data_IF_515558771053
#
_entry.id   IF_515558771053
#
_cell.length_a   1.000
_cell.length_b   1.000
_cell.length_c   1.000
_cell.angle_alpha   90.00
_cell.angle_beta   90.00
_cell.angle_gamma   90.00
#
_symmetry.space_group_name_H-M   'P 1'
#
loop_
_entity.id
_entity.type
_entity.pdbx_description
1 polymer ?
#
# COMPACT_ATOMS: atom_id res chain seq x y z
N UNK A 1 7.07 -29.54 2.11
CA UNK A 1 6.05 -28.68 3.40
C UNK A 1 7.00 -27.45 3.14
N UNK A 2 7.86 -26.78 2.39
CA UNK A 2 8.17 -25.90 1.30
C UNK A 2 7.25 -25.62 0.40
N UNK A 3 6.78 -26.46 -0.24
CA UNK A 3 6.60 -26.12 -1.50
C UNK A 3 4.96 -25.83 -1.77
N UNK A 4 3.91 -25.87 -0.94
CA UNK A 4 2.99 -25.22 -0.61
C UNK A 4 2.90 -23.82 -0.04
N UNK A 5 4.20 -23.45 1.01
CA UNK A 5 4.54 -22.52 0.93
C UNK A 5 4.70 -20.70 -0.07
N UNK A 6 6.06 -21.58 -0.99
CA UNK A 6 6.64 -21.19 -2.04
C UNK A 6 5.60 -20.98 -3.23
N UNK A 7 4.43 -21.54 -2.92
CA UNK A 7 3.07 -21.46 -3.94
C UNK A 7 2.61 -20.34 -3.49
N UNK A 8 2.29 -19.94 -2.09
CA UNK A 8 1.55 -18.88 -1.67
C UNK A 8 1.87 -17.75 -1.83
N UNK A 9 3.51 -17.87 -1.70
CA UNK A 9 4.14 -16.25 -2.11
C UNK A 9 4.25 -16.07 -3.12
N UNK A 10 4.10 -16.89 -4.24
CA UNK A 10 4.66 -16.63 -5.52
C UNK A 10 3.34 -16.21 -5.86
N UNK A 11 2.18 -16.89 -5.82
CA UNK A 11 0.68 -16.16 -5.60
C UNK A 11 0.34 -14.50 -5.14
N UNK A 12 0.63 -14.09 -4.11
CA UNK A 12 0.73 -13.09 -3.65
C UNK A 12 1.24 -11.99 -4.52
N UNK A 13 2.83 -12.26 -5.05
CA UNK A 13 2.97 -11.91 -5.89
C UNK A 13 2.66 -11.11 -7.07
N UNK A 14 1.44 -11.86 -7.68
CA UNK A 14 0.89 -12.17 -9.11
C UNK A 14 -0.02 -11.47 -9.00
N UNK A 15 0.54 -10.34 -8.89
CA UNK A 15 -0.59 -8.86 -9.28
C UNK A 15 -0.24 -8.48 -10.50
N UNK A 16 -1.31 -7.46 -11.57
CA UNK A 16 -0.93 -6.64 -12.45
C UNK A 16 -0.04 -5.30 -11.87
N UNK A 17 1.21 -5.67 -11.94
CA UNK A 17 2.09 -4.27 -11.78
C UNK A 17 1.35 -2.79 -12.67
N UNK A 18 1.41 -3.10 -13.73
CA UNK A 18 0.65 -1.86 -14.75
C UNK A 18 -0.82 -1.19 -14.24
N UNK A 19 -1.69 -2.35 -13.95
CA UNK A 19 -2.98 -1.95 -13.07
C UNK A 19 -2.82 -1.21 -11.76
N UNK A 20 -1.78 -1.51 -10.80
CA UNK A 20 -1.10 -1.16 -9.41
C UNK A 20 -0.71 -0.01 -10.20
N UNK A 21 0.36 0.72 -11.02
CA UNK A 21 0.65 1.74 -11.01
C UNK A 21 -0.48 2.92 -11.62
N UNK A 22 -1.35 2.73 -12.31
CA UNK A 22 -2.53 3.22 -12.83
C UNK A 22 -3.10 3.69 -11.86
N UNK A 23 -3.60 2.70 -10.68
CA UNK A 23 -4.50 3.25 -9.75
C UNK A 23 -3.45 3.98 -8.99
N UNK A 24 -2.74 4.13 -8.84
CA UNK A 24 -1.51 4.87 -7.90
C UNK A 24 -1.24 6.22 -8.71
N UNK A 25 -1.15 6.73 -9.85
CA UNK A 25 -1.44 7.78 -10.91
C UNK A 25 -2.63 8.42 -10.62
N UNK A 26 -3.76 7.72 -10.81
CA UNK A 26 -4.87 8.05 -10.79
C UNK A 26 -5.21 8.56 -9.40
N UNK A 27 -5.29 8.02 -7.87
CA UNK A 27 -5.53 7.90 -6.82
C UNK A 27 -4.84 9.06 -5.92
N UNK A 28 -3.61 9.03 -6.11
CA UNK A 28 -2.54 9.93 -5.29
C UNK A 28 -2.78 11.40 -5.54
N UNK A 29 -3.29 11.67 -6.28
CA UNK A 29 -3.40 13.51 -6.75
C UNK A 29 -4.84 13.38 -5.66
N UNK A 30 -5.85 12.70 -5.33
CA UNK A 30 -7.26 13.04 -5.08
C UNK A 30 -6.87 12.68 -3.59
N UNK A 31 -6.27 12.56 -3.00
CA UNK A 31 -5.73 12.32 -1.60
C UNK A 31 -5.88 13.83 -0.79
N UNK A 32 -6.44 14.18 0.06
CA UNK A 32 -6.21 15.09 0.88
C UNK A 32 -5.06 15.19 1.91
N UNK A 33 -4.47 16.75 2.55
CA UNK A 33 -3.45 16.75 3.08
C UNK A 33 -3.00 15.57 4.07
N UNK A 34 -4.07 15.13 4.84
CA UNK A 34 -3.40 13.91 5.87
C UNK A 34 -3.17 12.76 5.35
N UNK A 35 -4.17 12.11 4.17
CA UNK A 35 -3.62 10.93 3.58
C UNK A 35 -2.44 10.97 2.83
N UNK A 36 -2.32 12.01 2.09
CA UNK A 36 -1.01 12.64 1.36
C UNK A 36 0.04 12.32 2.35
N UNK A 37 0.51 12.81 3.42
CA UNK A 37 0.97 12.62 4.41
C UNK A 37 1.43 10.96 4.42
N UNK A 38 0.73 10.32 4.96
CA UNK A 38 0.44 9.08 4.88
C UNK A 38 1.39 8.21 4.14
N UNK A 39 0.53 8.54 2.59
CA UNK A 39 1.20 7.80 1.61
C UNK A 39 2.43 8.00 1.37
N UNK A 40 3.01 9.27 1.51
CA UNK A 40 4.55 9.46 1.37
C UNK A 40 4.84 8.91 2.37
N UNK A 41 5.06 8.86 3.45
CA UNK A 41 5.65 8.69 4.85
C UNK A 41 5.93 7.08 4.21
N UNK A 42 4.67 5.88 4.24
CA UNK A 42 4.76 4.86 3.62
C UNK A 42 5.58 4.69 2.42
N UNK A 43 5.59 5.35 1.59
CA UNK A 43 6.31 5.32 0.23
C UNK A 43 8.40 5.24 0.65
N UNK A 44 7.99 6.66 1.56
CA UNK A 44 9.74 6.90 1.91
C UNK A 44 10.45 5.70 2.59
N UNK A 45 9.70 4.93 3.55
CA UNK A 45 10.13 3.83 4.11
C UNK A 45 10.05 2.32 3.65
N UNK A 46 9.71 2.44 2.70
CA UNK A 46 9.74 1.49 1.15
C UNK A 46 11.06 1.64 0.73
N UNK A 47 10.92 2.17 0.40
CA UNK A 47 12.06 3.69 -0.85
C UNK A 47 13.22 3.03 0.21
N UNK A 48 13.56 3.74 1.45
CA UNK A 48 14.66 3.71 2.40
C UNK A 48 14.70 1.84 2.94
N UNK A 49 14.14 1.01 2.53
CA UNK A 49 13.84 -0.21 3.22
C UNK A 49 13.91 -0.28 4.72
N UNK A 50 13.26 0.67 5.02
CA UNK A 50 12.97 0.74 6.98
C UNK A 50 11.84 -0.22 6.83
N UNK A 51 11.43 -1.46 7.36
CA UNK A 51 10.14 -2.40 7.96
C UNK A 51 10.40 -1.60 9.39
N UNK A 52 8.65 -1.53 9.03
CA UNK A 52 8.10 -1.02 10.45
C UNK A 52 6.51 -1.79 10.62
N UNK A 53 6.06 -1.26 11.64
CA UNK A 53 4.53 -1.77 11.92
C UNK A 53 3.70 -0.37 11.99
N UNK A 54 2.86 0.40 10.69
CA UNK A 54 2.18 0.97 10.30
C UNK A 54 0.62 1.18 11.06
N UNK A 55 0.03 2.43 11.67
CA UNK A 55 -1.28 1.92 12.13
C UNK A 55 -1.56 3.17 11.28
N UNK A 56 -3.00 3.02 10.52
CA UNK A 56 -3.66 3.86 10.38
C UNK A 56 -5.06 4.09 10.82
N UNK A 57 -4.82 5.05 12.05
CA UNK A 57 -5.84 4.99 13.35
C UNK A 57 -6.40 6.60 12.70
N UNK A 58 -7.93 6.35 12.32
CA UNK A 58 -8.85 7.34 12.15
C UNK A 58 -9.96 6.62 12.10
N UNK A 59 -11.23 7.41 12.37
CA UNK A 59 -12.70 7.79 12.68
C UNK A 59 -13.15 6.83 11.67
N UNK A 60 -14.50 5.87 12.08
CA UNK A 60 -15.25 5.64 10.69
C UNK A 60 -15.70 6.35 9.70
N UNK A 61 -15.50 6.12 8.52
CA UNK A 61 -15.93 7.37 7.42
C UNK A 61 -14.69 7.96 7.33
N UNK A 62 -13.75 7.79 7.46
CA UNK A 62 -12.62 9.36 7.04
C UNK A 62 -11.77 8.55 5.68
N UNK A 63 -12.77 7.21 4.79
CA UNK A 63 -11.69 6.87 3.71
C UNK A 63 -10.65 6.39 3.55
N UNK A 64 -10.21 5.82 4.98
CA UNK A 64 -8.82 4.61 5.05
C UNK A 64 -8.69 3.85 4.28
N UNK A 65 -10.05 3.10 3.49
CA UNK A 65 -10.12 2.28 2.56
C UNK A 65 -9.82 2.87 0.91
N UNK A 66 -9.53 4.16 0.99
CA UNK A 66 -9.07 5.04 0.05
C UNK A 66 -7.23 5.00 -0.27
N UNK A 67 -6.72 4.23 1.00
CA UNK A 67 -5.39 4.70 1.20
C UNK A 67 -4.96 3.17 1.06
N UNK A 68 -5.77 2.06 0.51
CA UNK A 68 -5.31 0.50 0.59
C UNK A 68 -5.69 0.22 -0.63
#
# INVERSE_FOLDING_TARGET
>A
MNDAFNRELERESEYDHQELDLVVQKNVPLLNSQQKEVYDTSMKAIDDGIGGLYFLDAPGGTGKTFLM
#
